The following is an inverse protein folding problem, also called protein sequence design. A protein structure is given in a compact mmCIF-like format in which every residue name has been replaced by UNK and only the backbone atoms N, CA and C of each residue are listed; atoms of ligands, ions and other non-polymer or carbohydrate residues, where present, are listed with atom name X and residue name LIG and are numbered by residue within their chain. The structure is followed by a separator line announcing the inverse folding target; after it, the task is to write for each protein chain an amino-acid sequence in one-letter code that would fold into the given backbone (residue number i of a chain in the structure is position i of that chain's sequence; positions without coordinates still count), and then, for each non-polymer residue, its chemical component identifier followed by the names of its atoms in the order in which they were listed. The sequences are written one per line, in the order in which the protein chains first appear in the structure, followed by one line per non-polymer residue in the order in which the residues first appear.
data_IF_501194524422
#
_entry.id   IF_501194524422
#
_cell.length_a   1.000
_cell.length_b   1.000
_cell.length_c   1.000
_cell.angle_alpha   90.00
_cell.angle_beta   90.00
_cell.angle_gamma   90.00
#
_symmetry.space_group_name_H-M   'P 1'
#
loop_
_entity.id
_entity.type
_entity.pdbx_description
1 polymer ?
#
# COMPACT_ATOMS: atom_id res chain seq x y z
N UNK A 1 5.74 -22.31 6.28
CA UNK A 1 4.61 -23.69 5.45
C UNK A 1 5.86 -24.73 5.46
N UNK A 2 5.61 -26.25 5.47
CA UNK A 2 6.29 -27.09 4.98
C UNK A 2 4.98 -27.60 3.88
N UNK A 3 6.13 -27.87 2.51
CA UNK A 3 5.00 -28.79 1.42
C UNK A 3 6.06 -29.41 0.75
N UNK A 4 6.78 -30.51 1.77
CA UNK A 4 7.04 -31.94 1.77
C UNK A 4 5.79 -32.80 1.33
N UNK A 5 5.84 -33.93 0.44
CA UNK A 5 4.77 -34.53 -0.07
C UNK A 5 3.59 -33.56 -0.54
N UNK A 6 3.37 -32.37 -1.10
CA UNK A 6 2.40 -31.42 -1.64
C UNK A 6 3.04 -31.75 -2.83
N UNK A 7 1.68 -31.95 -4.12
CA UNK A 7 1.86 -32.03 -5.26
C UNK A 7 2.04 -30.76 -5.74
N UNK A 8 2.36 -30.58 -7.35
CA UNK A 8 2.95 -29.39 -8.04
C UNK A 8 2.05 -28.20 -8.21
N UNK A 9 0.86 -28.93 -8.35
CA UNK A 9 -0.72 -28.29 -8.84
C UNK A 9 -0.95 -27.70 -7.61
N UNK A 10 -0.96 -28.22 -6.20
CA UNK A 10 -1.47 -27.72 -4.92
C UNK A 10 -0.41 -26.49 -4.96
N UNK A 11 0.82 -26.42 -4.88
CA UNK A 11 1.76 -25.00 -4.88
C UNK A 11 1.45 -24.60 -5.26
N UNK A 12 1.32 -24.46 -6.72
CA UNK A 12 1.12 -23.37 -7.70
C UNK A 12 -0.49 -22.58 -7.20
N UNK A 13 -1.52 -23.46 -6.85
CA UNK A 13 -2.77 -23.32 -6.51
C UNK A 13 -2.53 -22.07 -5.27
N UNK A 14 -1.79 -22.95 -4.55
CA UNK A 14 -1.69 -21.75 -3.22
C UNK A 14 -1.02 -20.87 -3.46
N UNK A 15 0.01 -20.90 -4.11
CA UNK A 15 0.62 -19.31 -4.74
C UNK A 15 0.23 -18.45 -5.13
N UNK A 16 -0.73 -18.48 -6.04
CA UNK A 16 -1.59 -17.93 -6.97
C UNK A 16 -2.69 -17.14 -6.62
N UNK A 17 -3.42 -18.09 -5.64
CA UNK A 17 -4.42 -17.70 -4.68
C UNK A 17 -3.92 -16.52 -3.80
N UNK A 18 -2.89 -16.79 -2.96
CA UNK A 18 -2.12 -16.03 -1.58
C UNK A 18 -1.65 -14.46 -2.65
N UNK A 19 -1.16 -14.79 -4.33
CA UNK A 19 -0.92 -13.40 -4.74
C UNK A 19 -2.18 -12.63 -5.22
N UNK A 20 -3.04 -13.58 -5.66
CA UNK A 20 -4.47 -12.17 -5.88
C UNK A 20 -4.68 -11.57 -4.78
N UNK A 21 -5.23 -12.47 -3.81
CA UNK A 21 -5.74 -12.10 -2.40
C UNK A 21 -4.46 -10.64 -2.06
N UNK A 22 -3.41 -10.76 -1.74
CA UNK A 22 -2.02 -10.09 -1.28
C UNK A 22 -3.05 -8.76 -2.51
N UNK A 23 -2.38 -8.84 -3.26
CA UNK A 23 -2.48 -8.06 -4.61
C UNK A 23 -3.87 -6.89 -3.98
N UNK A 24 -4.97 -7.38 -4.27
CA UNK A 24 -6.34 -7.01 -4.35
C UNK A 24 -6.57 -6.49 -2.46
N UNK A 25 -6.00 -7.23 -1.66
CA UNK A 25 -6.20 -6.93 -0.35
C UNK A 25 -7.67 -7.16 -0.07
N UNK A 26 -7.84 -7.97 -0.32
CA UNK A 26 -9.14 -8.88 -0.23
C UNK A 26 -9.58 -10.18 -0.43
N UNK A 27 -10.58 -10.73 0.44
CA UNK A 27 -10.96 -12.45 -0.49
C UNK A 27 -11.41 -12.01 -1.94
N UNK A 28 -11.27 -13.20 -2.21
CA UNK A 28 -11.59 -13.44 -4.20
C UNK A 28 -12.43 -14.26 -4.11
N UNK A 29 -13.29 -14.23 -5.34
CA UNK A 29 -14.29 -14.93 -5.70
C UNK A 29 -13.85 -16.10 -6.39
N UNK A 30 -14.49 -17.28 -5.90
CA UNK A 30 -14.24 -18.47 -6.61
C UNK A 30 -14.94 -19.04 -7.37
N UNK A 31 -14.33 -17.85 -8.74
CA UNK A 31 -14.81 -18.59 -10.11
C UNK A 31 -13.63 -19.63 -10.59
N UNK A 32 -13.98 -20.68 -10.28
CA UNK A 32 -13.23 -22.10 -10.50
C UNK A 32 -12.64 -22.65 -11.73
N UNK A 33 -13.38 -21.77 -12.93
CA UNK A 33 -13.16 -21.84 -14.46
C UNK A 33 -11.76 -21.29 -14.63
N UNK A 34 -12.10 -19.76 -14.21
CA UNK A 34 -10.77 -18.74 -14.43
C UNK A 34 -9.48 -18.92 -13.57
N UNK A 35 -9.78 -18.94 -12.14
CA UNK A 35 -8.86 -19.56 -11.52
C UNK A 35 -7.87 -20.73 -11.95
N UNK A 36 -8.98 -21.69 -12.14
CA UNK A 36 -7.60 -23.25 -13.17
C UNK A 36 -6.98 -22.69 -13.85
N UNK A 37 -7.42 -21.42 -15.02
CA UNK A 37 -6.81 -20.39 -15.78
C UNK A 37 -5.57 -19.84 -15.96
N UNK A 38 -5.54 -19.22 -14.36
CA UNK A 38 -4.67 -18.56 -14.27
C UNK A 38 -3.67 -19.66 -13.72
N UNK A 39 -3.97 -20.48 -13.18
CA UNK A 39 -2.86 -21.36 -12.19
C UNK A 39 -2.06 -22.18 -13.06
N UNK A 40 -3.04 -22.26 -14.20
CA UNK A 40 -2.31 -23.05 -15.36
C UNK A 40 -2.88 -24.43 -15.53
N UNK A 41 -3.70 -24.84 -15.06
CA UNK A 41 -4.19 -26.63 -14.66
C UNK A 41 -5.29 -26.88 -14.74
N UNK A 42 -5.91 -28.09 -15.31
CA UNK A 42 -7.60 -28.23 -15.65
C UNK A 42 -8.32 -28.37 -14.22
N UNK A 43 -9.70 -27.78 -14.46
CA UNK A 43 -10.28 -27.10 -13.49
C UNK A 43 -10.47 -28.30 -12.78
N UNK A 44 -10.51 -29.54 -12.95
CA UNK A 44 -10.72 -30.64 -12.02
C UNK A 44 -9.52 -30.73 -11.09
N UNK A 45 -8.01 -31.06 -11.67
CA UNK A 45 -6.85 -30.35 -10.41
C UNK A 45 -6.72 -29.23 -10.00
N UNK A 46 -7.60 -28.33 -10.10
CA UNK A 46 -7.50 -26.57 -9.32
C UNK A 46 -8.68 -27.35 -7.98
N UNK A 47 -9.78 -27.92 -8.35
CA UNK A 47 -10.85 -28.21 -7.89
C UNK A 47 -10.10 -29.12 -6.47
N UNK A 48 -9.44 -29.98 -6.89
CA UNK A 48 -8.60 -31.26 -5.51
C UNK A 48 -7.68 -30.72 -5.08
N UNK A 49 -6.74 -29.74 -5.40
CA UNK A 49 -5.93 -29.10 -5.11
C UNK A 49 -6.18 -28.12 -4.35
N UNK A 50 -7.43 -27.27 -4.80
CA UNK A 50 -8.18 -26.21 -3.66
C UNK A 50 -8.94 -26.99 -1.95
N UNK A 51 -9.80 -28.38 -2.20
CA UNK A 51 -9.72 -28.56 -1.98
C UNK A 51 -9.37 -29.39 -0.31
N UNK A 52 -7.77 -29.60 -0.96
CA UNK A 52 -6.62 -29.89 -0.22
C UNK A 52 -6.08 -28.68 0.60
N UNK A 53 -6.18 -27.61 -0.02
CA UNK A 53 -6.14 -26.39 0.97
C UNK A 53 -6.73 -26.11 2.11
N UNK A 54 -8.25 -25.95 1.69
CA UNK A 54 -9.17 -25.80 2.49
C UNK A 54 -9.09 -26.75 3.41
N UNK A 55 -9.11 -28.65 3.43
CA UNK A 55 -8.95 -29.14 4.36
C UNK A 55 -7.50 -28.85 5.15
N UNK A 56 -6.60 -28.01 4.82
CA UNK A 56 -5.26 -28.11 5.53
C UNK A 56 -5.56 -26.63 5.85
N UNK A 57 -6.33 -26.33 6.16
CA UNK A 57 -6.68 -24.60 6.61
C UNK A 57 -5.92 -23.37 6.32
N UNK A 58 -5.29 -23.61 4.92
CA UNK A 58 -4.23 -22.42 4.38
C UNK A 58 -5.31 -21.57 3.54
N UNK A 59 -6.68 -22.01 3.02
CA UNK A 59 -7.22 -20.78 2.24
C UNK A 59 -8.53 -21.51 2.76
N UNK A 60 -9.43 -20.65 3.30
CA UNK A 60 -10.88 -20.42 3.82
C UNK A 60 -11.92 -20.08 2.84
N UNK A 61 -13.04 -20.82 3.29
CA UNK A 61 -13.79 -20.41 2.11
C UNK A 61 -15.20 -19.58 3.19
N UNK A 62 -15.23 -18.48 2.91
CA UNK A 62 -15.99 -17.87 3.63
C UNK A 62 -17.81 -17.97 3.17
N UNK A 63 -18.12 -17.32 3.99
CA UNK A 63 -19.79 -17.48 4.36
C UNK A 63 -20.63 -17.46 2.77
N UNK A 64 -19.81 -16.20 2.37
CA UNK A 64 -20.36 -16.01 0.69
C UNK A 64 -19.73 -16.58 -0.43
N UNK A 65 -19.37 -17.93 0.00
CA UNK A 65 -18.50 -18.66 -1.38
C UNK A 65 -16.42 -18.16 -1.70
N UNK A 66 -16.50 -16.60 -0.84
CA UNK A 66 -15.32 -16.24 -1.23
C UNK A 66 -14.01 -17.04 -0.79
N UNK A 67 -13.20 -17.13 -1.41
CA UNK A 67 -11.67 -17.52 -0.62
C UNK A 67 -10.39 -16.52 0.04
N UNK A 68 -10.06 -17.03 0.98
CA UNK A 68 -9.17 -15.84 1.66
C UNK A 68 -8.36 -16.92 2.93
N UNK A 69 -6.70 -16.17 2.97
CA UNK A 69 -5.59 -17.16 3.41
C UNK A 69 -5.61 -16.30 4.64
N UNK A 70 -6.00 -16.47 5.60
CA UNK A 70 -5.53 -15.90 7.38
C UNK A 70 -4.33 -15.70 7.58
N UNK A 71 -3.37 -16.35 6.71
CA UNK A 71 -1.39 -15.69 6.74
C UNK A 71 -1.35 -14.49 5.82
N UNK A 72 -2.41 -14.01 4.71
CA UNK A 72 -2.17 -12.64 4.16
C UNK A 72 -3.08 -11.65 5.20
N UNK A 73 -3.88 -12.22 5.50
CA UNK A 73 -4.39 -11.20 6.71
C UNK A 73 -3.79 -10.82 7.43
N UNK A 74 -3.11 -11.30 8.18
CA UNK A 74 -1.98 -11.29 9.12
C UNK A 74 -0.66 -10.80 8.60
N UNK A 75 -0.20 -10.47 7.48
CA UNK A 75 0.59 -10.14 6.91
C UNK A 75 0.41 -8.63 6.65
N UNK A 76 -1.12 -8.22 5.88
CA UNK A 76 -1.39 -7.17 5.25
C UNK A 76 -1.79 -6.22 6.92
N UNK A 77 -2.12 -6.96 7.80
CA UNK A 77 -2.24 -6.46 8.94
C UNK A 77 -0.93 -5.80 9.64
N UNK A 78 -0.28 -6.59 9.41
CA UNK A 78 1.30 -6.30 10.06
C UNK A 78 1.88 -4.99 9.26
N UNK A 79 2.03 -4.90 7.75
CA UNK A 79 2.52 -3.96 7.19
C UNK A 79 1.72 -2.52 7.19
N UNK A 80 0.60 -2.87 7.95
CA UNK A 80 -0.95 -1.57 7.88
C UNK A 80 -0.25 -0.67 9.20
N UNK A 81 0.24 -1.68 10.35
CA UNK A 81 0.25 -1.34 11.81
C UNK A 81 1.56 -0.70 11.57
N UNK A 82 2.76 -1.22 10.70
CA UNK A 82 3.73 -0.49 10.81
C UNK A 82 4.17 1.03 10.26
N UNK A 83 3.36 0.98 8.95
CA UNK A 83 2.73 2.47 7.63
C UNK A 83 2.42 3.18 8.82
N UNK A 84 1.36 2.86 9.97
CA UNK A 84 1.05 3.71 10.78
C UNK A 84 2.12 4.16 11.91
N UNK A 85 3.16 3.15 12.14
CA UNK A 85 3.62 3.65 13.21
C UNK A 85 4.68 4.62 13.03
N UNK A 86 5.25 4.19 11.69
CA UNK A 86 6.10 5.48 10.96
C UNK A 86 5.41 7.10 10.11
N UNK A 87 4.23 6.88 10.19
CA UNK A 87 3.63 7.88 9.91
C UNK A 87 3.80 9.07 11.09
N UNK A 88 2.92 8.29 12.33
CA UNK A 88 2.79 8.44 13.82
C UNK A 88 4.59 9.37 14.08
N UNK A 89 5.61 8.93 13.81
CA UNK A 89 6.89 9.01 14.09
C UNK A 89 7.51 10.84 13.16
N UNK A 90 6.97 10.33 11.72
CA UNK A 90 6.68 11.48 11.23
C UNK A 90 6.19 12.90 11.73
N UNK A 91 4.90 12.98 11.64
CA UNK A 91 4.25 13.60 11.99
C UNK A 91 4.61 14.11 13.54
N UNK A 92 5.22 13.42 14.44
CA UNK A 92 5.61 14.10 15.82
C UNK A 92 7.21 14.47 15.58
N UNK A 93 7.78 14.00 14.68
CA UNK A 93 9.30 14.84 14.35
C UNK A 93 8.76 16.33 14.03
N UNK A 94 8.20 16.27 12.53
CA UNK A 94 7.76 17.22 11.83
C UNK A 94 6.80 18.38 13.30
N UNK A 95 6.05 18.43 13.64
CA UNK A 95 5.46 19.23 15.20
C UNK A 95 6.92 19.03 16.10
N UNK A 96 7.57 18.08 16.74
CA UNK A 96 9.18 19.08 17.52
C UNK A 96 9.45 20.24 16.72
N UNK A 97 9.73 19.83 15.47
CA UNK A 97 10.71 21.19 14.27
C UNK A 97 9.99 22.07 14.81
N UNK A 98 8.34 22.85 14.13
CA UNK A 98 8.01 22.99 14.02
C UNK A 98 7.79 24.15 15.31
N UNK A 99 7.35 23.41 16.43
CA UNK A 99 7.35 24.19 17.46
C UNK A 99 8.63 24.48 18.33
N UNK A 100 10.04 24.03 18.03
CA UNK A 100 11.33 24.59 18.50
C UNK A 100 11.36 26.23 17.26
N UNK A 101 10.51 25.86 15.89
CA UNK A 101 11.12 27.26 15.25
C UNK A 101 10.34 28.59 15.66
N UNK A 102 8.66 28.17 16.37
CA UNK A 102 8.23 29.07 16.51
C UNK A 102 8.84 29.45 18.18
N UNK A 103 9.57 28.68 18.93
CA UNK A 103 10.04 29.46 20.16
C UNK A 103 11.24 30.11 20.23
N UNK A 104 12.13 29.89 18.98
CA UNK A 104 12.89 30.23 18.51
C UNK A 104 12.62 32.44 17.93
N UNK A 105 11.56 31.86 17.00
CA UNK A 105 11.23 33.11 16.35
C UNK A 105 10.38 34.22 17.16
N UNK A 106 10.66 33.45 18.45
CA UNK A 106 9.49 34.97 19.72
C UNK A 106 10.96 35.11 20.25
N UNK A 107 11.83 35.01 20.39
CA UNK A 107 13.41 35.31 20.76
C UNK A 107 14.23 36.38 20.28
N UNK A 108 13.82 36.73 19.00
CA UNK A 108 14.90 37.62 18.80
C UNK A 108 14.43 38.90 18.21
N UNK A 109 13.88 39.58 19.25
CA UNK A 109 13.65 41.40 18.76
C UNK A 109 14.44 41.78 20.50
N UNK A 110 15.38 41.92 20.44
CA UNK A 110 16.33 43.02 21.12
C UNK A 110 17.73 43.45 20.42
N UNK A 111 17.62 44.16 19.99
CA UNK A 111 19.05 45.24 19.95
C UNK A 111 20.23 45.04 19.22
N UNK A 112 20.12 45.70 18.03
CA UNK A 112 21.27 46.60 17.44
C UNK A 112 20.55 47.65 16.35
N UNK A 113 20.50 48.94 17.02
CA UNK A 113 20.47 49.75 16.15
C UNK A 113 22.16 50.26 15.91
N UNK A 114 22.77 50.70 14.61
CA UNK A 114 24.18 51.00 14.57
C UNK A 114 23.82 51.02 12.60
N UNK A 115 23.88 52.28 12.41
CA UNK A 115 23.98 53.20 10.87
C UNK A 115 24.87 52.96 10.04
N UNK A 116 24.88 52.54 8.66
CA UNK A 116 25.86 53.20 7.74
C UNK A 116 25.04 52.21 6.46
N UNK A 117 25.31 53.59 5.42
CA UNK A 117 24.87 53.24 4.32
C UNK A 117 25.42 52.63 3.15
N UNK A 118 24.91 51.54 2.56
CA UNK A 118 25.57 51.62 0.66
C UNK A 118 24.75 50.58 -0.16
N UNK A 119 24.29 50.94 -1.17
CA UNK A 119 23.47 50.50 -1.87
C UNK A 119 23.48 49.38 -2.99
N UNK A 120 22.90 48.33 -3.27
CA UNK A 120 22.92 47.49 -4.33
C UNK A 120 21.91 46.93 -4.99
N UNK A 121 20.89 47.40 -5.82
CA UNK A 121 20.54 47.03 -6.70
C UNK A 121 19.56 46.23 -6.82
N UNK A 122 18.09 46.66 -7.54
CA UNK A 122 16.74 46.16 -7.80
C UNK A 122 17.13 45.13 -8.99
N UNK A 123 17.04 43.69 -8.95
CA UNK A 123 17.48 42.89 -9.78
C UNK A 123 16.29 42.11 -9.83
N UNK A 124 15.41 42.08 -10.48
CA UNK A 124 14.00 40.93 -10.53
C UNK A 124 14.59 39.42 -10.69
N UNK A 125 14.22 38.73 -9.89
CA UNK A 125 13.79 37.33 -10.40
C UNK A 125 12.90 36.31 -9.98
N UNK A 126 11.90 37.16 -10.99
CA UNK A 126 10.43 36.26 -11.15
C UNK A 126 10.99 34.69 -11.16
N UNK A 127 11.07 33.87 -10.49
CA UNK A 127 11.17 32.36 -11.18
C UNK A 127 9.75 31.55 -10.62
N UNK A 128 9.09 31.57 -11.92
CA UNK A 128 7.70 30.67 -11.51
C UNK A 128 7.51 29.71 -10.45
N UNK A 129 6.32 30.00 -9.92
CA UNK A 129 5.57 29.09 -8.95
C UNK A 129 4.93 28.30 -9.94
N UNK A 130 5.55 27.25 -10.55
CA UNK A 130 5.08 25.95 -11.23
C UNK A 130 4.11 25.17 -10.50
N UNK A 131 2.76 25.30 -10.19
CA UNK A 131 1.40 25.03 -9.31
C UNK A 131 1.57 23.44 -9.92
N UNK A 132 1.64 22.56 -9.14
CA UNK A 132 1.85 21.10 -9.26
C UNK A 132 0.30 20.76 -9.54
N UNK A 133 -0.80 20.73 -10.31
CA UNK A 133 -1.81 20.11 -10.16
C UNK A 133 -2.00 18.16 -10.29
N UNK A 134 -2.72 18.08 -9.21
CA UNK A 134 -2.27 16.53 -9.42
C UNK A 134 -3.79 16.71 -9.18
N UNK A 135 -4.03 15.65 -10.77
CA UNK A 135 -5.31 15.46 -10.93
C UNK A 135 -5.06 14.13 -11.78
N UNK A 136 -4.86 12.79 -11.17
CA UNK A 136 -4.50 11.43 -12.00
C UNK A 136 -5.92 10.56 -11.22
N UNK A 137 -6.87 10.52 -10.83
CA UNK A 137 -7.79 9.62 -10.38
C UNK A 137 -9.34 9.80 -11.51
N UNK A 138 -9.45 9.99 -12.65
CA UNK A 138 -10.13 10.15 -13.51
C UNK A 138 -9.90 9.81 -14.77
N UNK A 139 -9.88 8.87 -15.11
CA UNK A 139 -9.93 8.56 -16.33
C UNK A 139 -11.33 7.35 -15.93
N UNK A 140 -12.72 7.92 -16.74
CA UNK A 140 -13.82 7.05 -16.78
C UNK A 140 -13.94 5.98 -18.37
N UNK A 141 -13.56 5.13 -17.84
CA UNK A 141 -14.18 3.68 -18.94
C UNK A 141 -15.32 4.04 -19.36
N UNK A 142 -15.04 3.88 -20.92
CA UNK A 142 -16.16 4.40 -21.79
C UNK A 142 -15.72 2.48 -22.10
N UNK A 143 -17.11 1.50 -21.99
CA UNK A 143 -17.02 0.16 -22.49
C UNK A 143 -18.32 0.77 -23.73
N UNK A 144 -18.07 0.48 -25.27
CA UNK A 144 -18.91 0.96 -25.88
C UNK A 144 -18.75 -0.59 -26.26
N UNK A 145 -20.41 -0.93 -26.41
CA UNK A 145 -21.20 -2.76 -26.85
C UNK A 145 -20.96 -3.11 -28.18
#
# INVERSE_FOLDING_TARGET
MDFAGTDAAEKATYSTLTALMYRACEPIDDDTSVLARVVGCSVRTFKKSLEQLIRKKLILQLENGNLWSVQIEEELKNCNENLNRLSERAIKAANTKRNKQKDNSSREHDEVMTTSSRGHDNIMMSSSRQHINNNIYNKKLKLSF
#
